data_IF_560782358974
#
_entry.id   IF_560782358974
#
_cell.length_a   1.000
_cell.length_b   1.000
_cell.length_c   1.000
_cell.angle_alpha   90.00
_cell.angle_beta   90.00
_cell.angle_gamma   90.00
#
_symmetry.space_group_name_H-M   'P 1'
#
loop_
_entity.id
_entity.type
_entity.pdbx_description
1 polymer ?
#
# COMPACT_ATOMS: atom_id res chain seq x y z
N UNK A 1 -2.70 52.58 8.07
CA UNK A 1 -2.36 51.94 6.63
C UNK A 1 -1.61 50.53 7.12
N UNK A 2 -2.18 49.57 7.53
CA UNK A 2 -1.78 48.15 7.61
C UNK A 2 -2.82 46.95 7.11
N UNK A 3 -3.23 47.21 6.49
CA UNK A 3 -4.75 46.21 6.42
C UNK A 3 -4.30 45.72 5.04
N UNK A 4 -4.10 46.40 3.39
CA UNK A 4 -3.93 45.59 2.36
C UNK A 4 -2.80 45.10 2.25
N UNK A 5 -1.46 45.09 3.23
CA UNK A 5 -0.24 44.25 2.89
C UNK A 5 -0.73 42.89 3.95
N UNK A 6 -1.60 42.94 5.11
CA UNK A 6 -2.20 41.91 5.60
C UNK A 6 -2.87 40.77 4.25
N UNK A 7 -3.98 41.62 3.88
CA UNK A 7 -4.83 40.82 2.72
C UNK A 7 -3.85 39.93 1.77
N UNK A 8 -3.03 40.76 1.19
CA UNK A 8 -1.88 40.44 -0.29
C UNK A 8 -1.10 39.15 0.47
N UNK A 9 -0.86 38.99 1.45
CA UNK A 9 0.28 37.96 2.38
C UNK A 9 -0.82 37.13 2.94
N UNK A 10 -2.01 37.03 3.01
CA UNK A 10 -2.88 35.84 3.60
C UNK A 10 -3.42 35.39 2.07
N UNK A 11 -4.06 35.99 0.96
CA UNK A 11 -4.00 35.59 0.06
C UNK A 11 -2.72 34.98 -1.01
N UNK A 12 -1.45 35.39 -0.67
CA UNK A 12 -0.24 34.73 -1.14
C UNK A 12 -0.26 33.46 -0.50
N UNK A 13 0.01 33.13 0.98
CA UNK A 13 -0.26 32.06 1.94
C UNK A 13 -1.33 31.08 1.53
N UNK A 14 -2.58 31.68 1.10
CA UNK A 14 -3.51 30.65 0.28
C UNK A 14 -3.24 30.02 -0.90
N UNK A 15 -2.45 30.48 -1.78
CA UNK A 15 -1.97 30.20 -3.01
C UNK A 15 -0.71 29.23 -2.80
N UNK A 16 -0.09 29.79 -2.10
CA UNK A 16 1.15 28.86 -1.73
C UNK A 16 0.73 27.36 -1.04
N UNK A 17 -0.02 27.62 0.01
CA UNK A 17 -0.89 26.44 0.44
C UNK A 17 -1.63 25.41 -0.80
N UNK A 18 -2.60 26.27 -1.55
CA UNK A 18 -2.76 25.75 -2.91
C UNK A 18 -1.50 25.04 -3.47
N UNK A 19 -0.99 25.71 -3.65
CA UNK A 19 -0.22 24.70 -4.62
C UNK A 19 0.93 23.53 -3.98
N UNK A 20 1.06 23.38 -2.77
CA UNK A 20 1.75 22.47 -2.26
C UNK A 20 0.78 21.59 -1.95
N UNK A 21 -0.19 21.68 -1.92
CA UNK A 21 -1.36 21.04 -1.85
C UNK A 21 -1.75 19.77 -3.14
N UNK A 22 -1.76 20.37 -4.80
CA UNK A 22 -1.59 19.66 -5.79
C UNK A 22 -0.09 18.96 -5.98
N UNK A 23 0.62 19.52 -6.11
CA UNK A 23 2.08 19.25 -5.73
C UNK A 23 1.78 17.79 -4.98
N UNK A 24 0.91 17.81 -3.83
CA UNK A 24 1.39 16.28 -2.72
C UNK A 24 0.17 15.68 -3.35
N UNK A 25 -1.11 15.92 -3.85
CA UNK A 25 -1.94 15.12 -4.84
C UNK A 25 -1.52 14.50 -5.97
N UNK A 26 -0.38 15.44 -6.55
CA UNK A 26 0.46 14.39 -8.20
C UNK A 26 1.29 13.41 -7.94
N UNK A 27 1.95 13.47 -6.37
CA UNK A 27 3.07 12.68 -6.34
C UNK A 27 2.04 11.62 -5.64
N UNK A 28 1.09 11.39 -5.11
CA UNK A 28 0.55 10.93 -4.58
C UNK A 28 -0.45 9.72 -5.65
N UNK A 29 -0.89 10.59 -6.66
CA UNK A 29 -1.28 9.72 -7.58
C UNK A 29 -0.91 8.38 -8.21
N UNK A 30 0.56 8.66 -8.83
CA UNK A 30 1.17 7.56 -8.97
C UNK A 30 1.39 6.44 -8.26
N UNK A 31 1.53 6.69 -7.12
CA UNK A 31 1.99 5.99 -5.87
C UNK A 31 -0.02 4.94 -5.74
N UNK A 32 -0.42 5.77 -5.56
CA UNK A 32 -1.84 5.07 -5.47
C UNK A 32 -2.46 4.30 -6.75
N UNK A 33 -1.96 4.48 -7.60
CA UNK A 33 -2.07 3.61 -9.34
C UNK A 33 -1.03 2.64 -9.36
N UNK A 34 0.23 2.45 -8.62
CA UNK A 34 1.16 1.04 -8.34
C UNK A 34 0.47 0.83 -7.53
N UNK A 35 -0.03 1.47 -6.49
CA UNK A 35 -1.15 0.38 -5.15
C UNK A 35 -1.91 -0.54 -6.08
N UNK A 36 -2.05 -0.09 -7.42
CA UNK A 36 -3.58 -0.52 -7.52
C UNK A 36 -3.35 -1.54 -8.73
N UNK A 37 -2.05 -1.10 -9.58
CA UNK A 37 -2.02 -2.38 -10.49
C UNK A 37 -0.05 -3.28 -10.20
N UNK A 38 -0.46 -4.51 -9.33
CA UNK A 38 -1.73 -5.02 -9.57
C UNK A 38 -1.76 -6.28 -8.21
N UNK A 39 -2.91 -5.77 -8.09
CA UNK A 39 -3.88 -6.76 -7.02
C UNK A 39 -4.28 -7.72 -8.09
N UNK A 40 -3.84 -8.02 -9.44
CA UNK A 40 -4.05 -9.27 -10.72
C UNK A 40 -3.57 -10.39 -9.86
N UNK A 41 -2.16 -10.05 -8.87
CA UNK A 41 -1.75 -11.53 -8.52
C UNK A 41 -2.70 -12.19 -6.99
N UNK A 42 -3.72 -11.39 -6.94
CA UNK A 42 -4.29 -11.80 -5.66
C UNK A 42 -5.82 -12.96 -6.20
N UNK A 43 -5.66 -13.39 -7.02
CA UNK A 43 -6.10 -14.26 -7.61
C UNK A 43 -6.53 -15.72 -6.39
N UNK A 44 -5.25 -15.90 -5.58
CA UNK A 44 -5.32 -16.75 -4.69
C UNK A 44 -5.76 -16.06 -3.51
N UNK A 45 -6.94 -15.80 -3.59
CA UNK A 45 -8.10 -15.41 -2.26
C UNK A 45 -7.19 -15.34 -0.74
N UNK A 46 -7.22 -15.18 -0.16
CA UNK A 46 -6.84 -15.02 0.96
C UNK A 46 -6.87 -16.36 2.10
N UNK A 47 -7.78 -16.69 1.42
CA UNK A 47 -8.50 -18.07 1.80
C UNK A 47 -7.45 -19.10 1.39
N UNK A 48 -7.42 -19.44 0.09
CA UNK A 48 -6.59 -20.35 -0.74
C UNK A 48 -5.07 -20.15 -0.20
N UNK A 49 -4.26 -18.75 -0.45
CA UNK A 49 -3.24 -18.87 0.06
C UNK A 49 -3.23 -19.29 1.82
N UNK A 50 -4.09 -19.33 2.70
CA UNK A 50 -3.79 -19.97 4.23
C UNK A 50 -4.35 -21.37 3.45
N UNK A 51 -5.31 -21.79 2.96
CA UNK A 51 -5.53 -22.94 2.72
C UNK A 51 -4.20 -24.10 2.17
N UNK A 52 -3.51 -23.47 1.18
CA UNK A 52 -2.55 -24.12 0.55
C UNK A 52 -1.00 -23.93 1.60
N UNK A 53 -1.20 -22.87 2.76
CA UNK A 53 -0.16 -23.15 3.59
C UNK A 53 -0.55 -23.97 4.69
N UNK A 54 -1.12 -24.08 5.00
CA UNK A 54 -2.03 -25.40 5.72
C UNK A 54 -2.27 -26.56 5.48
N UNK A 55 -2.12 -26.66 3.92
CA UNK A 55 -1.93 -28.08 3.36
C UNK A 55 -0.79 -28.60 2.98
N UNK A 56 0.02 -27.20 2.59
CA UNK A 56 1.54 -27.89 2.63
C UNK A 56 2.05 -28.26 3.99
N UNK A 57 1.92 -27.60 5.13
CA UNK A 57 2.21 -28.33 6.62
C UNK A 57 2.11 -29.85 6.38
N UNK A 58 0.64 -29.87 6.87
CA UNK A 58 0.13 -30.73 6.70
C UNK A 58 0.72 -32.62 5.89
N UNK A 59 1.02 -31.65 4.91
CA UNK A 59 1.94 -32.54 3.76
C UNK A 59 3.32 -32.75 3.67
N UNK A 60 3.91 -31.98 4.69
CA UNK A 60 5.40 -32.02 5.05
C UNK A 60 5.16 -33.08 6.46
N UNK A 61 4.37 -33.10 7.40
CA UNK A 61 4.25 -33.50 8.32
C UNK A 61 3.60 -35.11 7.47
N UNK A 62 2.98 -35.08 6.95
CA UNK A 62 2.38 -36.69 6.46
C UNK A 62 3.76 -37.40 6.09
N UNK A 63 4.41 -36.53 4.89
CA UNK A 63 5.88 -37.46 4.25
C UNK A 63 6.58 -37.82 5.47
N UNK A 64 7.07 -37.23 6.38
CA UNK A 64 8.06 -36.92 7.13
C UNK A 64 7.06 -38.35 8.65
N UNK A 65 5.83 -38.64 8.49
CA UNK A 65 5.71 -40.01 9.35
C UNK A 65 5.56 -41.12 8.07
N UNK A 66 5.19 -40.48 6.83
CA UNK A 66 5.20 -41.56 5.95
C UNK A 66 6.86 -42.59 5.71
N UNK A 67 7.69 -41.40 5.87
CA UNK A 67 9.31 -41.83 5.55
C UNK A 67 9.43 -42.78 7.15
N UNK A 68 8.95 -43.15 8.08
CA UNK A 68 9.06 -44.03 9.52
C UNK A 68 7.99 -44.87 8.83
N UNK A 69 6.64 -44.70 8.74
CA UNK A 69 5.81 -45.79 7.93
C UNK A 69 6.28 -46.34 6.69
N UNK A 70 6.83 -46.09 6.02
CA UNK A 70 7.15 -46.87 4.63
C UNK A 70 7.29 -48.13 4.87
N UNK A 71 8.04 -48.78 6.20
CA UNK A 71 8.36 -49.72 6.45
C UNK A 71 7.09 -50.93 6.31
N UNK A 72 6.20 -50.23 6.54
CA UNK A 72 4.69 -50.43 7.45
C UNK A 72 3.41 -50.86 5.97
N UNK A 73 3.69 -50.32 5.40
CA UNK A 73 3.19 -50.69 3.78
C UNK A 73 3.75 -51.02 2.60
N UNK A 74 2.88 -51.97 2.50
CA UNK A 74 3.01 -53.00 0.68
C UNK A 74 2.31 -51.96 -0.15
N UNK A 75 3.19 -52.08 -1.06
CA UNK A 75 4.60 -52.88 -1.38
C UNK A 75 5.79 -52.77 -0.67
N UNK A 76 6.50 -51.69 0.05
CA UNK A 76 7.75 -51.17 0.76
C UNK A 76 8.08 -52.29 1.72
N UNK A 77 6.72 -52.82 2.10
CA UNK A 77 7.40 -53.84 3.65
C UNK A 77 8.30 -55.50 2.60
N UNK A 78 7.76 -55.24 1.22
CA UNK A 78 8.61 -56.51 0.87
C UNK A 78 10.01 -55.70 0.68
N UNK A 79 10.41 -55.04 -0.05
CA UNK A 79 11.57 -54.14 0.04
C UNK A 79 12.02 -54.08 1.14
N UNK A 80 11.76 -53.95 2.08
CA UNK A 80 12.59 -53.86 3.63
C UNK A 80 12.75 -55.34 4.23
N UNK A 81 11.89 -56.82 3.51
CA UNK A 81 12.05 -58.16 3.98
C UNK A 81 13.27 -58.56 2.61
N UNK A 82 13.55 -58.20 1.90
CA UNK A 82 14.26 -58.33 1.04
C UNK A 82 15.91 -58.22 1.13
N UNK A 83 15.89 -56.91 2.49
CA UNK A 83 16.53 -56.46 3.13
C UNK A 83 17.61 -57.66 3.83
N UNK A 84 16.58 -58.12 4.70
CA UNK A 84 16.76 -59.07 6.09
C UNK A 84 17.32 -60.66 5.69
N UNK A 85 16.57 -61.15 4.41
CA UNK A 85 16.81 -62.31 3.92
C UNK A 85 18.29 -62.65 3.21
N UNK A 86 19.15 -63.32 4.32
CA UNK A 86 20.72 -63.57 4.16
C UNK A 86 20.75 -64.48 3.71
N UNK A 87 20.69 -64.82 2.09
CA UNK A 87 21.23 -65.76 1.69
C UNK A 87 22.13 -64.93 0.50
N UNK A 88 23.29 -65.70 0.71
CA UNK A 88 24.73 -65.21 0.16
C UNK A 88 24.95 -65.73 -1.53
N UNK A 89 24.25 -66.15 -1.99
CA UNK A 89 24.07 -66.52 -3.92
C UNK A 89 23.36 -65.49 -4.04
N UNK A 90 22.63 -64.31 -3.86
CA UNK A 90 22.22 -63.30 -4.85
C UNK A 90 22.43 -61.65 -4.24
N UNK A 91 23.82 -62.17 -4.01
CA UNK A 91 24.37 -60.33 -3.86
C UNK A 91 24.12 -59.04 -4.63
N UNK A 92 24.08 -59.49 -6.12
CA UNK A 92 23.87 -58.33 -6.85
C UNK A 92 22.34 -58.06 -6.77
N UNK A 93 21.27 -58.99 -7.03
CA UNK A 93 19.79 -58.63 -6.71
C UNK A 93 19.86 -57.58 -5.12
N UNK A 94 20.56 -58.21 -4.60
CA UNK A 94 20.31 -57.67 -3.43
C UNK A 94 20.84 -56.08 -3.24
N UNK A 95 21.78 -55.58 -3.43
CA UNK A 95 22.49 -54.57 -4.25
C UNK A 95 21.57 -53.19 -4.34
N UNK A 96 20.84 -53.91 -5.49
CA UNK A 96 19.88 -53.10 -6.23
C UNK A 96 18.67 -52.90 -5.84
N UNK A 97 18.19 -53.89 -4.80
CA UNK A 97 16.77 -53.63 -4.04
C UNK A 97 17.45 -52.92 -3.07
N UNK A 98 18.24 -52.53 -2.35
CA UNK A 98 18.94 -51.83 -0.75
C UNK A 98 19.37 -50.51 -1.56
N UNK A 99 19.61 -49.82 -2.66
CA UNK A 99 19.86 -48.68 -3.44
C UNK A 99 18.35 -48.63 -3.83
N UNK A 100 17.33 -49.07 -4.48
CA UNK A 100 16.29 -48.51 -4.90
C UNK A 100 15.45 -48.10 -3.35
N UNK A 101 15.66 -48.86 -2.14
CA UNK A 101 14.94 -48.39 -0.86
C UNK A 101 15.58 -47.28 -0.60
N UNK A 102 16.65 -47.08 -0.38
CA UNK A 102 17.45 -45.94 -0.13
C UNK A 102 17.01 -44.87 -0.84
N UNK A 103 17.00 -45.22 -2.13
CA UNK A 103 16.31 -43.75 -2.95
C UNK A 103 15.05 -43.01 -3.17
N UNK A 104 14.03 -44.37 -2.51
CA UNK A 104 12.76 -44.03 -2.32
C UNK A 104 12.80 -43.21 -1.24
N UNK A 105 13.43 -43.52 -0.20
CA UNK A 105 13.42 -42.84 1.48
C UNK A 105 13.92 -41.47 1.16
N UNK A 106 15.43 -41.04 0.40
CA UNK A 106 16.10 -40.40 0.29
C UNK A 106 14.73 -39.15 -0.77
N UNK A 107 14.13 -39.73 -1.91
CA UNK A 107 13.05 -39.23 -2.56
C UNK A 107 12.30 -38.17 -1.66
N UNK A 108 11.16 -39.37 -0.57
CA UNK A 108 10.30 -39.08 0.15
C UNK A 108 10.53 -37.60 0.90
N UNK A 109 12.34 -38.09 1.74
CA UNK A 109 12.52 -36.70 2.58
C UNK A 109 12.32 -35.60 1.68
N UNK A 110 13.63 -35.56 0.41
CA UNK A 110 13.41 -34.10 -0.75
C UNK A 110 11.98 -33.39 -0.57
N UNK A 111 11.20 -34.27 -1.10
CA UNK A 111 10.33 -34.24 -1.15
C UNK A 111 9.42 -33.44 -0.42
N UNK A 112 9.24 -33.75 1.19
CA UNK A 112 8.87 -33.04 2.39
C UNK A 112 9.97 -31.75 2.65
N UNK A 113 11.31 -31.85 2.31
CA UNK A 113 11.80 -31.17 2.32
C UNK A 113 11.51 -29.80 1.90
N UNK A 114 10.57 -29.82 0.15
CA UNK A 114 10.60 -28.96 -0.79
C UNK A 114 8.72 -28.52 -0.49
N UNK A 115 8.52 -29.49 0.19
CA UNK A 115 6.77 -28.98 0.52
C UNK A 115 7.04 -28.33 1.84
N UNK A 116 8.36 -28.06 3.05
CA UNK A 116 8.26 -27.63 3.95
C UNK A 116 9.05 -25.98 3.30
N UNK A 117 9.59 -25.53 1.99
CA UNK A 117 10.50 -23.98 1.45
C UNK A 117 8.76 -23.64 0.75
N UNK A 118 8.40 -24.66 0.03
CA UNK A 118 7.05 -23.78 -0.79
C UNK A 118 6.01 -22.88 0.69
N UNK A 119 5.97 -23.64 2.16
CA UNK A 119 5.13 -23.94 2.83
C UNK A 119 5.38 -22.36 3.39
N UNK A 120 6.69 -22.09 3.33
CA UNK A 120 7.42 -21.18 3.82
C UNK A 120 7.76 -19.46 3.29
N UNK A 121 7.55 -20.07 1.77
CA UNK A 121 7.32 -19.11 0.41
C UNK A 121 5.78 -18.30 0.63
N UNK A 122 4.97 -19.24 0.96
CA UNK A 122 3.21 -19.02 0.88
C UNK A 122 3.14 -18.10 2.17
N UNK A 123 3.55 -18.27 3.19
CA UNK A 123 3.61 -17.49 4.54
C UNK A 123 4.56 -15.98 4.25
N UNK A 124 4.96 -15.92 3.47
CA UNK A 124 6.26 -14.81 2.99
C UNK A 124 4.87 -13.90 2.36
N UNK A 125 4.56 -14.51 1.24
CA UNK A 125 3.71 -14.16 0.22
C UNK A 125 2.65 -13.29 1.17
N UNK A 126 1.55 -14.12 2.12
CA UNK A 126 0.73 -13.65 2.76
C UNK A 126 1.02 -12.60 3.59
N UNK A 127 2.46 -12.50 4.32
CA UNK A 127 2.71 -11.15 5.33
C UNK A 127 2.88 -9.86 3.92
N UNK A 128 3.37 -10.29 2.72
CA UNK A 128 3.56 -8.94 1.92
C UNK A 128 1.94 -8.66 1.54
N UNK A 129 1.38 -9.39 1.44
CA UNK A 129 -0.13 -9.27 0.91
C UNK A 129 -0.92 -8.40 1.52
N UNK A 130 -0.88 -8.37 2.90
CA UNK A 130 -1.15 -7.78 4.27
C UNK A 130 -1.05 -6.51 4.37
N UNK A 131 0.56 -6.49 4.45
CA UNK A 131 1.35 -5.23 4.32
C UNK A 131 0.65 -4.58 3.31
N UNK A 132 0.77 -4.49 2.14
CA UNK A 132 0.21 -3.69 0.74
C UNK A 132 -0.93 -3.31 0.58
N UNK A 133 -2.05 -4.74 1.11
CA UNK A 133 -3.45 -3.87 1.68
C UNK A 133 -3.68 -3.18 2.74
N UNK A 134 -3.05 -3.10 3.56
CA UNK A 134 -2.83 -1.87 4.88
C UNK A 134 -2.51 -0.53 4.00
N UNK A 135 -1.54 -0.97 3.44
CA UNK A 135 -0.62 0.85 2.82
C UNK A 135 -1.84 1.11 2.00
N UNK A 136 -2.87 0.62 0.96
CA UNK A 136 -3.23 0.90 0.27
C UNK A 136 -4.78 1.08 0.91
N UNK A 137 -5.08 0.86 2.28
CA UNK A 137 -6.50 1.28 2.98
C UNK A 137 -6.02 2.77 3.20
N UNK A 138 -4.70 2.91 3.92
CA UNK A 138 -4.15 4.44 4.53
C UNK A 138 -3.96 5.08 3.12
N UNK A 139 -3.68 4.57 1.99
CA UNK A 139 -3.67 5.76 1.25
C UNK A 139 -4.54 6.21 0.56
N UNK A 140 -5.85 5.11 0.44
CA UNK A 140 -7.13 6.21 0.09
C UNK A 140 -7.78 6.95 1.31
N UNK A 141 -7.46 6.88 2.19
CA UNK A 141 -7.68 7.64 3.64
C UNK A 141 -6.72 8.91 3.41
N UNK A 142 -5.63 8.98 3.59
CA UNK A 142 -4.44 10.14 3.11
C UNK A 142 -5.20 10.82 1.82
N UNK A 143 -5.64 9.99 0.57
CA UNK A 143 -5.98 10.69 -0.37
C UNK A 143 -7.45 10.96 -0.06
N UNK A 144 -8.38 10.55 0.39
CA UNK A 144 -9.74 11.35 0.86
C UNK A 144 -9.40 12.54 1.59
N UNK A 145 -8.49 12.60 2.32
CA UNK A 145 -8.32 13.60 3.58
C UNK A 145 -7.78 15.03 2.73
N UNK A 146 -6.83 15.21 1.99
CA UNK A 146 -6.26 15.66 0.93
C UNK A 146 -7.56 16.33 -0.19
N UNK A 147 -8.42 15.35 -0.60
CA UNK A 147 -9.80 15.71 -1.23
C UNK A 147 -10.67 16.72 -0.35
N UNK A 148 -10.77 16.11 0.50
CA UNK A 148 -11.67 16.93 1.18
C UNK A 148 -10.92 18.36 1.95
N UNK A 149 -9.52 18.39 2.01
CA UNK A 149 -9.36 19.89 2.31
C UNK A 149 -8.97 20.87 0.93
N UNK A 150 -8.79 19.92 -0.08
CA UNK A 150 -8.90 20.51 -1.54
C UNK A 150 -10.22 21.56 -1.28
N UNK A 151 -11.42 20.44 -1.02
CA UNK A 151 -13.09 20.95 -1.71
C UNK A 151 -12.96 22.21 -0.68
N UNK A 152 -13.06 22.33 0.40
CA UNK A 152 -12.53 22.58 1.70
C UNK A 152 -12.11 24.38 1.08
N UNK A 153 -10.97 24.42 0.30
CA UNK A 153 -10.11 25.72 -0.21
C UNK A 153 -11.06 25.94 -1.05
N UNK A 154 -11.67 25.26 -2.12
CA UNK A 154 -12.70 25.84 -2.99
C UNK A 154 -13.33 26.46 -2.57
N UNK A 155 -14.16 25.99 -1.54
CA UNK A 155 -15.43 26.41 -0.87
C UNK A 155 -15.34 27.76 -0.32
N UNK A 156 -14.24 27.77 0.43
CA UNK A 156 -13.59 29.03 1.18
C UNK A 156 -12.89 30.26 -0.14
N UNK A 157 -12.85 29.66 -1.17
CA UNK A 157 -12.08 30.38 -2.24
C UNK A 157 -13.46 31.18 -2.56
N UNK A 158 -14.65 30.45 -3.46
CA UNK A 158 -16.12 30.81 -3.66
C UNK A 158 -16.58 31.75 -2.76
N UNK A 159 -16.91 31.35 -1.49
CA UNK A 159 -17.16 32.27 -0.58
C UNK A 159 -16.57 33.95 -0.39
N UNK A 160 -15.27 33.91 0.11
CA UNK A 160 -14.47 34.81 0.39
C UNK A 160 -13.89 35.70 -0.69
N UNK A 161 -13.79 35.00 -2.06
CA UNK A 161 -12.92 35.45 -3.02
C UNK A 161 -13.91 36.08 -4.26
N UNK A 162 -15.43 36.02 -4.02
CA UNK A 162 -16.02 37.11 -4.29
C UNK A 162 -16.88 38.05 -3.94
N UNK A 163 -16.81 37.70 -2.54
CA UNK A 163 -17.18 38.90 -1.49
C UNK A 163 -16.34 39.75 -0.75
N UNK A 164 -15.04 39.95 -1.52
CA UNK A 164 -14.41 41.10 -0.78
C UNK A 164 -14.72 42.20 -1.49
N UNK A 165 -15.09 43.71 -1.39
CA UNK A 165 -15.41 45.14 -2.12
C UNK A 165 -13.99 45.19 -2.37
N UNK A 166 -13.88 45.17 -4.03
CA UNK A 166 -12.72 46.07 -4.28
C UNK A 166 -12.65 47.64 -3.39
N UNK A 167 -12.31 47.60 -2.26
CA UNK A 167 -11.94 49.16 -1.91
C UNK A 167 -11.19 50.00 -2.38
N UNK A 168 -10.79 49.63 -3.36
CA UNK A 168 -9.79 50.24 -4.48
C UNK A 168 -10.34 50.59 -6.20
N UNK A 169 -11.84 50.09 -5.94
CA UNK A 169 -12.58 51.17 -7.18
C UNK A 169 -12.02 52.29 -7.69
N UNK A 170 -11.56 52.90 -8.84
CA UNK A 170 -11.14 54.44 -8.78
C UNK A 170 -11.92 55.12 -8.78
N UNK A 171 -12.90 54.92 -8.69
CA UNK A 171 -14.62 56.15 -7.79
C UNK A 171 -14.41 56.34 -6.94
N UNK A 172 -13.56 55.06 -5.50
CA UNK A 172 -13.48 55.51 -3.97
C UNK A 172 -12.51 56.57 -4.03
N UNK A 173 -11.41 56.51 -4.56
CA UNK A 173 -10.75 57.38 -4.15
C UNK A 173 -10.73 58.80 -5.25
N UNK A 174 -11.59 58.72 -6.41
CA UNK A 174 -12.41 59.89 -7.07
C UNK A 174 -13.19 60.79 -5.71
N UNK A 175 -14.23 59.80 -5.47
CA UNK A 175 -14.62 60.36 -4.28
C UNK A 175 -13.93 60.89 -2.94
N UNK A 176 -13.11 60.93 -2.53
CA UNK A 176 -12.48 61.01 -1.55
C UNK A 176 -11.32 62.00 -1.73
N UNK A 177 -10.64 61.87 -2.84
CA UNK A 177 -10.31 63.48 -3.27
C UNK A 177 -11.02 64.73 -3.76
N UNK A 178 -12.67 64.33 -3.68
CA UNK A 178 -13.07 65.70 -3.83
C UNK A 178 -13.94 65.73 -2.23
N UNK A 179 -13.62 65.01 -1.91
CA UNK A 179 -14.33 65.56 -0.24
C UNK A 179 -13.32 65.93 0.13
N UNK A 180 -12.43 65.79 -0.32
CA UNK A 180 -10.94 66.78 0.52
C UNK A 180 -10.51 68.23 -0.30
N UNK A 181 -11.18 68.02 -1.91
CA UNK A 181 -11.10 69.48 -2.62
C UNK A 181 -12.02 70.33 -1.78
N UNK A 182 -13.54 69.79 -1.55
CA UNK A 182 -14.41 70.46 -1.08
C UNK A 182 -14.13 71.37 0.70
N UNK A 183 -13.75 70.43 1.28
CA UNK A 183 -13.22 70.62 2.41
C UNK A 183 -12.09 71.91 2.76
N UNK A 184 -11.16 71.86 1.19
CA UNK A 184 -10.47 73.22 1.57
C UNK A 184 -10.85 74.32 0.89
N UNK A 185 -11.96 74.02 -0.12
CA UNK A 185 -12.77 75.21 -0.36
C UNK A 185 -13.70 76.54 1.00
N UNK A 186 -14.04 75.28 1.40
CA UNK A 186 -14.78 75.83 2.86
C UNK A 186 -13.79 76.38 3.97
N UNK A 187 -12.87 76.22 4.04
CA UNK A 187 -11.64 76.33 4.96
C UNK A 187 -11.13 78.07 4.20
N UNK A 188 -11.25 78.06 2.85
CA UNK A 188 -10.74 79.59 2.82
C UNK A 188 -11.55 80.68 2.59
N UNK A 189 -12.98 80.38 2.97
CA UNK A 189 -14.42 81.32 2.56
C UNK A 189 -14.09 81.93 3.93
N UNK A 190 -13.89 81.24 5.23
CA UNK A 190 -13.90 81.54 6.85
C UNK A 190 -12.99 82.45 7.38
N UNK A 191 -12.25 83.11 6.44
CA UNK A 191 -10.84 83.64 7.07
C UNK A 191 -11.31 85.67 6.28
N UNK A 192 -12.35 86.01 5.89
CA UNK A 192 -12.87 86.88 5.39
C UNK A 192 -14.05 87.81 6.33
N UNK A 193 -13.73 88.14 7.08
CA UNK A 193 -14.86 88.66 8.25
C UNK A 193 -13.79 89.37 9.29
#
# INVERSE_FOLDING_TARGET
MLLPRLQDDLLKDFKDQKRILIEQIELIDPMAKSLRQPAAYRLAGKFLLLSSEIFCYLMAIGLFVATISLNLFYPFNQLSRIRYLHNPSDLSLLHDAEVLSIAVHTLVAILGLFSLVIARMTRRIRLKNKVLSLAGKNMKLLVGQHLERKALMEVIEQRHCLDLPSFAGPAAVELWLQSQQASKETLQTGTSL
#
